data_IF_017493322829
#
_entry.id   IF_017493322829
#
_cell.length_a   1.000
_cell.length_b   1.000
_cell.length_c   1.000
_cell.angle_alpha   90.00
_cell.angle_beta   90.00
_cell.angle_gamma   90.00
#
_symmetry.space_group_name_H-M   'P 1'
#
loop_
_entity.id
_entity.type
_entity.pdbx_description
1 polymer ?
#
# COMPACT_ATOMS: atom_id res chain seq x y z
N UNK A 1 -40.11 51.87 35.32
CA UNK A 1 -38.69 51.21 35.76
C UNK A 1 -38.56 49.66 35.55
N UNK A 2 -38.89 49.20 34.80
CA UNK A 2 -38.76 47.83 34.53
C UNK A 2 -37.80 47.11 33.38
N UNK A 3 -36.29 46.95 33.65
CA UNK A 3 -35.47 46.35 32.49
C UNK A 3 -34.43 45.31 33.38
N UNK A 4 -34.73 44.55 34.76
CA UNK A 4 -33.74 43.76 35.05
C UNK A 4 -34.25 42.61 35.23
N UNK A 5 -34.76 41.91 35.09
CA UNK A 5 -35.45 40.81 34.99
C UNK A 5 -34.85 39.80 33.55
N UNK A 6 -34.57 40.04 32.58
CA UNK A 6 -34.57 39.07 31.76
C UNK A 6 -32.80 38.86 31.43
N UNK A 7 -31.81 39.41 31.82
CA UNK A 7 -30.23 39.21 32.24
C UNK A 7 -29.96 38.27 32.46
N UNK A 8 -30.79 37.38 33.18
CA UNK A 8 -30.72 36.42 34.13
C UNK A 8 -30.80 34.87 34.01
N UNK A 9 -32.01 34.74 33.04
CA UNK A 9 -32.17 33.68 32.29
C UNK A 9 -31.14 32.99 31.02
N UNK A 10 -30.46 34.06 30.45
CA UNK A 10 -29.73 33.68 29.29
C UNK A 10 -28.54 32.68 29.85
N UNK A 11 -27.93 33.58 31.07
CA UNK A 11 -26.82 32.89 31.19
C UNK A 11 -26.76 31.28 32.54
N UNK A 12 -28.15 30.86 32.39
CA UNK A 12 -28.37 29.86 33.14
C UNK A 12 -28.39 29.09 32.04
N UNK A 13 -29.35 29.32 30.97
CA UNK A 13 -29.48 28.08 29.67
C UNK A 13 -28.15 27.97 28.73
N UNK A 14 -27.06 28.92 28.69
CA UNK A 14 -26.13 28.91 28.35
C UNK A 14 -24.43 27.64 28.76
N UNK A 15 -24.97 27.63 30.54
CA UNK A 15 -24.41 26.49 31.04
C UNK A 15 -24.71 25.40 31.20
N UNK A 16 -25.89 24.94 30.76
CA UNK A 16 -26.49 23.57 30.78
C UNK A 16 -26.65 23.07 28.86
N UNK A 17 -25.85 24.02 28.19
CA UNK A 17 -25.70 23.63 26.88
C UNK A 17 -24.08 23.18 26.48
N UNK A 18 -23.16 24.03 27.22
CA UNK A 18 -21.85 23.40 27.56
C UNK A 18 -21.58 22.35 28.05
N UNK A 19 -22.70 22.07 29.22
CA UNK A 19 -21.97 20.53 29.69
C UNK A 19 -22.69 19.36 28.98
N UNK A 20 -23.80 19.22 28.03
CA UNK A 20 -24.22 18.27 27.41
C UNK A 20 -23.56 17.95 25.96
N UNK A 21 -22.52 18.92 25.37
CA UNK A 21 -21.79 18.85 23.93
C UNK A 21 -19.74 18.32 24.83
N UNK A 22 -20.06 18.76 25.93
CA UNK A 22 -18.60 17.88 26.69
C UNK A 22 -18.94 16.47 27.15
N UNK A 23 -19.55 15.68 27.09
CA UNK A 23 -20.32 14.52 27.42
C UNK A 23 -20.45 13.63 26.16
N UNK A 24 -20.89 14.80 24.81
CA UNK A 24 -20.84 13.91 23.14
C UNK A 24 -19.89 13.74 22.87
N UNK A 25 -18.64 14.40 23.63
CA UNK A 25 -17.72 14.18 22.78
C UNK A 25 -16.67 12.98 23.34
N UNK A 26 -17.11 13.01 24.61
CA UNK A 26 -16.11 10.99 25.44
C UNK A 26 -16.56 10.31 25.13
N UNK A 27 -18.27 10.48 24.65
CA UNK A 27 -18.69 8.71 24.21
C UNK A 27 -19.28 8.85 22.81
N UNK A 28 -19.05 9.74 22.17
CA UNK A 28 -19.81 9.68 20.80
C UNK A 28 -18.95 9.39 19.94
N UNK A 29 -17.32 8.75 20.13
CA UNK A 29 -16.86 7.99 18.67
C UNK A 29 -15.94 6.64 19.16
N UNK A 30 -16.68 6.06 19.77
CA UNK A 30 -16.98 4.37 19.28
C UNK A 30 -16.43 4.77 17.97
N UNK A 31 -15.35 4.93 17.41
CA UNK A 31 -14.98 4.69 15.78
C UNK A 31 -14.57 3.65 16.29
N UNK A 32 -15.62 2.70 15.37
CA UNK A 32 -14.92 1.13 15.03
C UNK A 32 -13.79 0.97 14.99
N UNK A 33 -13.21 -0.19 15.49
CA UNK A 33 -11.62 -0.53 14.74
C UNK A 33 -11.54 -0.71 13.96
N UNK A 34 -11.86 0.04 12.88
CA UNK A 34 -10.83 0.27 11.93
C UNK A 34 -9.88 0.24 12.10
N UNK A 35 -9.11 -0.92 12.25
CA UNK A 35 -7.36 -1.16 12.11
C UNK A 35 -7.26 -0.39 11.29
N UNK A 36 -6.64 0.87 12.23
CA UNK A 36 -5.62 1.97 11.23
C UNK A 36 -4.46 1.02 11.60
N UNK A 37 -4.15 0.50 10.65
CA UNK A 37 -2.70 -0.13 10.05
C UNK A 37 -2.11 1.16 10.02
N UNK A 38 -1.50 1.30 10.99
CA UNK A 38 -0.60 2.74 10.97
C UNK A 38 0.28 1.76 9.89
N UNK A 39 0.40 1.69 8.33
CA UNK A 39 1.10 1.44 7.65
C UNK A 39 2.52 2.29 7.79
N UNK A 40 3.31 1.63 8.68
CA UNK A 40 4.46 2.13 8.96
C UNK A 40 5.38 2.56 7.82
N UNK A 41 5.81 3.07 8.07
CA UNK A 41 7.10 4.20 7.33
C UNK A 41 8.26 2.72 6.22
N UNK A 42 7.91 1.18 6.37
CA UNK A 42 8.20 0.23 5.86
C UNK A 42 7.89 -0.14 4.29
N UNK A 43 6.95 0.30 4.15
CA UNK A 43 6.17 -0.09 2.86
C UNK A 43 6.72 0.49 2.04
N UNK A 44 6.61 1.84 2.01
CA UNK A 44 7.66 2.70 0.92
C UNK A 44 8.13 2.21 0.47
N UNK A 45 9.37 1.97 0.96
CA UNK A 45 10.98 1.83 0.80
C UNK A 45 11.45 0.57 0.50
N UNK A 46 10.54 -0.42 0.44
CA UNK A 46 10.82 -1.80 -0.19
C UNK A 46 11.10 -1.36 -2.24
N UNK A 47 10.59 -0.82 -2.64
CA UNK A 47 10.49 -0.66 -4.09
C UNK A 47 11.73 -0.39 -4.77
N UNK A 48 11.98 1.11 -4.60
CA UNK A 48 13.59 1.09 -4.57
C UNK A 48 14.73 0.07 -4.60
N UNK A 49 14.86 -0.56 -3.83
CA UNK A 49 16.16 -1.24 -2.94
C UNK A 49 15.65 -2.69 -4.13
N UNK A 50 14.18 -3.30 -4.08
CA UNK A 50 13.77 -4.18 -4.71
C UNK A 50 13.84 -3.94 -6.83
N UNK A 51 14.07 -2.59 -6.76
CA UNK A 51 14.28 -2.55 -8.38
C UNK A 51 15.56 -2.22 -8.76
N UNK A 52 16.61 -2.47 -7.85
CA UNK A 52 17.83 -2.13 -8.25
C UNK A 52 18.83 -3.99 -7.37
N UNK A 53 17.80 -4.60 -7.42
CA UNK A 53 17.75 -5.93 -6.74
C UNK A 53 18.15 -6.97 -8.01
N UNK A 54 19.39 -7.94 -7.92
CA UNK A 54 19.10 -9.18 -8.94
C UNK A 54 18.90 -9.94 -8.44
N UNK A 55 18.16 -10.39 -6.94
CA UNK A 55 17.47 -11.17 -6.25
C UNK A 55 16.23 -11.25 -6.59
N UNK A 56 15.33 -12.59 -7.57
CA UNK A 56 13.70 -12.66 -7.41
C UNK A 56 13.44 -12.86 -6.68
N UNK A 57 14.15 -12.92 -5.28
CA UNK A 57 13.17 -13.46 -3.38
C UNK A 57 13.30 -12.09 -3.57
N UNK A 58 13.90 -11.33 -3.42
CA UNK A 58 13.56 -9.90 -3.10
C UNK A 58 12.87 -9.05 -3.38
N UNK A 59 12.61 -9.41 -4.62
CA UNK A 59 11.49 -8.26 -5.59
C UNK A 59 10.16 -9.31 -5.34
N UNK A 60 10.17 -10.48 -5.42
CA UNK A 60 8.99 -11.16 -4.95
C UNK A 60 8.30 -10.62 -3.71
N UNK A 61 9.15 -10.87 -2.35
CA UNK A 61 8.81 -9.98 -1.09
C UNK A 61 8.65 -8.83 -1.21
N UNK A 62 8.82 -7.92 -2.04
CA UNK A 62 8.52 -6.84 -2.27
C UNK A 62 6.83 -6.77 -2.79
N UNK A 63 6.59 -7.32 -3.71
CA UNK A 63 5.59 -7.58 -4.55
C UNK A 63 4.57 -7.89 -4.04
N UNK A 64 4.91 -9.02 -2.92
CA UNK A 64 3.68 -8.97 -2.09
C UNK A 64 3.39 -8.54 -0.63
N UNK A 65 4.12 -7.31 -0.34
CA UNK A 65 3.96 -6.54 0.49
C UNK A 65 3.06 -5.09 -0.23
N UNK A 66 3.51 -5.20 -1.45
CA UNK A 66 2.78 -3.77 -2.29
C UNK A 66 1.45 -4.27 -3.03
N UNK A 67 1.04 -5.53 -2.95
CA UNK A 67 0.07 -6.16 -2.93
C UNK A 67 -1.14 -6.08 -1.96
N UNK A 68 -0.20 -6.63 -0.64
CA UNK A 68 -0.95 -6.33 0.48
C UNK A 68 -1.05 -4.62 1.00
N UNK A 69 -0.13 -3.55 0.68
CA UNK A 69 -0.87 -2.52 0.44
C UNK A 69 -1.64 -1.85 -0.49
N UNK A 70 -2.29 -2.39 -1.56
CA UNK A 70 -2.43 -1.85 -2.65
C UNK A 70 -1.65 -0.70 -3.51
N UNK A 71 -0.60 -1.40 -3.08
CA UNK A 71 0.09 0.40 -4.24
C UNK A 71 0.50 0.03 -5.33
N UNK A 72 -0.81 0.31 -5.95
CA UNK A 72 -0.94 -0.42 -7.97
C UNK A 72 0.30 0.60 -8.72
N UNK A 73 1.57 1.33 -8.15
CA UNK A 73 2.38 2.20 -8.49
C UNK A 73 3.65 1.42 -8.52
N UNK A 74 3.98 0.97 -7.39
CA UNK A 74 4.64 -0.19 -6.46
C UNK A 74 4.87 -1.52 -7.41
N UNK A 75 3.67 -2.47 -7.92
CA UNK A 75 3.27 -3.61 -8.21
C UNK A 75 3.54 -3.19 -9.79
N UNK A 76 3.92 -1.90 -10.30
CA UNK A 76 3.79 -1.66 -11.87
C UNK A 76 5.05 -1.66 -11.92
N UNK A 77 5.86 -1.10 -11.14
CA UNK A 77 7.62 -0.83 -10.76
C UNK A 77 8.11 -2.22 -11.10
N UNK A 78 8.03 -2.67 -9.96
CA UNK A 78 8.34 -4.43 -9.64
C UNK A 78 7.57 -5.41 -11.41
N UNK A 79 6.64 -5.59 -11.51
CA UNK A 79 6.60 -6.15 -13.11
C UNK A 79 7.42 -5.29 -14.18
N UNK A 80 7.78 -4.41 -14.38
CA UNK A 80 8.79 -3.44 -15.11
C UNK A 80 9.60 -3.92 -15.09
N UNK A 81 10.67 -4.10 -13.34
CA UNK A 81 11.86 -5.05 -13.54
C UNK A 81 11.79 -5.90 -13.66
N UNK A 82 11.04 -6.76 -13.48
CA UNK A 82 11.26 -8.67 -13.53
C UNK A 82 10.78 -8.96 -15.10
N UNK A 83 10.00 -8.01 -15.90
CA UNK A 83 10.20 -7.77 -17.53
C UNK A 83 11.90 -7.77 -17.79
N UNK A 84 12.08 -6.57 -17.52
CA UNK A 84 13.65 -6.08 -17.77
C UNK A 84 14.62 -7.18 -17.50
N UNK A 85 14.69 -8.04 -16.46
CA UNK A 85 15.70 -8.90 -15.91
C UNK A 85 15.12 -10.24 -16.75
N UNK A 86 13.86 -10.76 -17.45
CA UNK A 86 13.79 -11.79 -18.15
C UNK A 86 14.27 -11.70 -19.67
N UNK A 87 14.39 -10.15 -20.26
CA UNK A 87 15.21 -9.63 -21.29
C UNK A 87 16.44 -9.77 -21.54
N UNK A 88 16.85 -9.28 -20.23
CA UNK A 88 18.42 -9.25 -19.73
C UNK A 88 18.70 -11.11 -19.61
N UNK A 89 18.51 -11.87 -19.54
CA UNK A 89 18.60 -13.27 -19.41
C UNK A 89 18.48 -14.05 -20.97
N UNK A 90 17.27 -13.61 -21.03
CA UNK A 90 17.18 -13.94 -22.92
C UNK A 90 18.00 -13.69 -23.27
N UNK A 91 18.46 -12.14 -23.63
CA UNK A 91 19.89 -11.65 -24.50
C UNK A 91 20.91 -12.68 -24.31
N UNK A 92 21.37 -13.16 -22.96
CA UNK A 92 22.67 -13.84 -22.50
C UNK A 92 22.65 -15.40 -23.21
N UNK A 93 21.24 -15.79 -24.02
CA UNK A 93 21.14 -16.90 -25.17
C UNK A 93 21.83 -16.28 -26.70
N UNK A 94 21.22 -15.23 -26.87
CA UNK A 94 21.42 -14.67 -27.78
C UNK A 94 22.85 -13.90 -28.13
N UNK A 95 23.81 -13.60 -26.78
CA UNK A 95 24.94 -13.09 -26.59
C UNK A 95 26.07 -13.94 -25.86
N UNK A 96 26.50 -15.50 -27.12
CA UNK A 96 27.98 -16.02 -27.18
C UNK A 96 27.93 -16.36 -25.39
N UNK A 97 26.84 -16.44 -24.66
CA UNK A 97 27.05 -17.05 -23.34
C UNK A 97 26.82 -18.60 -23.03
N UNK A 98 26.46 -19.12 -24.21
CA UNK A 98 26.25 -20.49 -24.16
C UNK A 98 25.12 -21.30 -23.49
N UNK A 99 24.36 -19.86 -23.28
CA UNK A 99 23.10 -20.75 -22.26
C UNK A 99 21.72 -21.58 -22.99
N UNK A 100 22.05 -22.95 -22.42
CA UNK A 100 21.38 -23.97 -23.13
C UNK A 100 19.83 -22.88 -22.50
N UNK A 101 18.89 -23.83 -23.26
CA UNK A 101 16.96 -23.03 -23.27
C UNK A 101 16.75 -23.66 -22.05
N UNK A 102 17.45 -25.11 -21.15
CA UNK A 102 16.87 -25.36 -19.93
C UNK A 102 17.56 -24.49 -19.27
N UNK A 103 18.77 -23.66 -19.17
CA UNK A 103 18.92 -23.11 -18.44
C UNK A 103 18.63 -22.17 -17.92
N UNK A 104 18.42 -21.06 -19.15
CA UNK A 104 17.15 -19.88 -19.23
C UNK A 104 16.20 -20.38 -18.68
N UNK A 105 15.18 -21.26 -18.81
CA UNK A 105 13.74 -21.26 -18.48
C UNK A 105 14.01 -21.27 -16.69
N UNK A 106 15.26 -22.23 -16.62
CA UNK A 106 15.55 -21.94 -15.13
C UNK A 106 15.59 -20.87 -14.48
N UNK A 107 16.75 -20.22 -14.42
CA UNK A 107 17.10 -18.59 -14.82
C UNK A 107 15.71 -17.73 -14.87
N UNK A 108 15.03 -17.65 -15.97
CA UNK A 108 14.02 -16.66 -15.89
C UNK A 108 12.44 -17.39 -14.95
N UNK A 109 12.26 -18.45 -14.91
CA UNK A 109 10.95 -18.98 -14.23
C UNK A 109 10.75 -18.63 -13.27
N UNK A 110 11.91 -17.43 -12.05
CA UNK A 110 11.39 -16.77 -10.94
C UNK A 110 10.90 -15.83 -10.98
N UNK A 111 11.42 -14.57 -12.12
CA UNK A 111 10.87 -13.82 -13.12
C UNK A 111 9.65 -13.82 -13.39
N UNK A 112 9.40 -15.00 -13.90
CA UNK A 112 8.41 -15.10 -14.73
C UNK A 112 7.26 -15.21 -13.84
N UNK A 113 7.04 -15.72 -12.47
CA UNK A 113 6.13 -15.90 -11.60
C UNK A 113 5.47 -14.55 -10.85
N UNK A 114 6.89 -13.76 -10.93
CA UNK A 114 6.54 -12.51 -10.46
C UNK A 114 5.68 -11.53 -11.41
N UNK A 115 5.91 -11.61 -12.53
CA UNK A 115 5.48 -10.79 -13.96
C UNK A 115 3.70 -11.43 -13.97
N UNK A 116 3.82 -12.43 -13.84
CA UNK A 116 2.44 -13.52 -13.75
C UNK A 116 1.67 -12.78 -12.44
N UNK A 117 1.97 -12.75 -11.48
CA UNK A 117 1.45 -12.52 -10.00
C UNK A 117 0.80 -10.97 -10.27
N UNK A 118 1.69 -10.13 -10.88
CA UNK A 118 1.44 -8.81 -10.64
C UNK A 118 0.34 -8.68 -11.46
N UNK A 119 0.70 -9.21 -12.67
CA UNK A 119 -0.51 -9.31 -13.88
C UNK A 119 -1.86 -9.50 -13.67
N UNK A 120 -1.90 -10.71 -12.57
CA UNK A 120 -3.12 -11.26 -11.95
C UNK A 120 -3.84 -10.42 -11.33
N UNK A 121 -2.81 -9.53 -10.16
CA UNK A 121 -3.76 -8.70 -9.20
C UNK A 121 -4.49 -7.19 -9.90
N UNK A 122 -3.82 -7.05 -11.51
CA UNK A 122 -4.26 -6.08 -12.33
C UNK A 122 -5.70 -6.15 -12.77
N UNK A 123 -5.56 -7.92 -13.17
CA UNK A 123 -6.78 -8.31 -13.78
C UNK A 123 -8.15 -8.96 -12.68
N UNK A 124 -7.25 -8.95 -11.37
CA UNK A 124 -8.46 -9.14 -10.20
C UNK A 124 -9.18 -7.90 -10.05
N UNK A 125 -8.90 -6.38 -9.93
CA UNK A 125 -9.00 -5.03 -9.86
C UNK A 125 -9.62 -4.59 -10.65
N UNK A 126 -9.36 -4.71 -11.95
CA UNK A 126 -10.27 -4.19 -13.49
C UNK A 126 -11.28 -4.95 -13.79
N UNK A 127 -12.06 -6.21 -13.18
CA UNK A 127 -13.32 -7.05 -13.21
C UNK A 127 -13.98 -6.04 -12.18
#
# INVERSE_FOLDING_TARGET
MHCWRHISRRAVAARFFFMVSAVTVICGVGISESRAWWFGASDENCVPQAVQSTSPKKVATCLERQIRAKNYSGILQLRKHARDMIRRERNKVNTSQGITPEQLNKNIASWVRIETRATEFYKAVVQ
#
